data_IF_051040185305
#
_entry.id   IF_051040185305
#
_cell.length_a   1.000
_cell.length_b   1.000
_cell.length_c   1.000
_cell.angle_alpha   90.00
_cell.angle_beta   90.00
_cell.angle_gamma   90.00
#
_symmetry.space_group_name_H-M   'P 1'
#
loop_
_entity.id
_entity.type
_entity.pdbx_description
1 polymer ?
#
# COMPACT_ATOMS: atom_id res chain seq x y z
N UNK A 1 -1.75 -7.61 30.26
CA UNK A 1 -1.28 -6.59 29.57
C UNK A 1 0.13 -7.04 28.93
N UNK A 2 0.52 -7.46 27.95
CA UNK A 2 1.68 -7.94 27.81
C UNK A 2 2.56 -6.77 28.01
N UNK A 3 3.86 -7.08 28.51
CA UNK A 3 4.61 -6.44 29.20
C UNK A 3 5.35 -5.93 27.48
N UNK A 4 5.46 -4.12 26.98
CA UNK A 4 6.06 -3.92 26.08
C UNK A 4 7.48 -4.28 25.83
N UNK A 5 8.22 -5.09 25.51
CA UNK A 5 9.47 -5.62 25.73
C UNK A 5 10.43 -4.52 24.62
N UNK A 6 11.44 -3.62 25.34
CA UNK A 6 11.28 -2.94 24.47
C UNK A 6 12.56 -3.94 23.07
N UNK A 7 12.33 -3.47 22.09
CA UNK A 7 12.71 -4.02 20.72
C UNK A 7 14.30 -3.77 20.94
N UNK A 8 15.13 -5.27 20.98
CA UNK A 8 16.38 -5.19 20.77
C UNK A 8 17.18 -3.95 19.72
N UNK A 9 18.23 -4.19 20.08
CA UNK A 9 18.86 -3.23 19.22
C UNK A 9 19.12 -3.45 17.26
N UNK A 10 19.58 -5.00 17.43
CA UNK A 10 19.14 -5.77 16.16
C UNK A 10 17.68 -5.97 15.61
N UNK A 11 16.80 -6.04 16.78
CA UNK A 11 15.41 -5.84 16.24
C UNK A 11 14.83 -4.60 15.42
N UNK A 12 15.34 -3.26 15.84
CA UNK A 12 15.73 -2.08 15.33
C UNK A 12 16.14 -1.72 13.84
N UNK A 13 18.01 -2.48 14.00
CA UNK A 13 18.59 -2.39 12.79
C UNK A 13 17.95 -3.25 12.12
N UNK A 14 17.14 -4.50 11.91
CA UNK A 14 16.18 -5.20 10.97
C UNK A 14 15.29 -4.40 10.41
N UNK A 15 14.25 -3.95 11.23
CA UNK A 15 13.21 -2.44 10.63
C UNK A 15 13.34 -2.05 9.61
N UNK A 16 14.60 -1.47 10.04
CA UNK A 16 15.12 0.19 9.56
C UNK A 16 15.90 -0.87 8.24
N UNK A 17 16.36 -1.86 7.97
CA UNK A 17 17.13 -2.36 6.87
C UNK A 17 15.85 -2.79 5.76
N UNK A 18 15.26 -3.24 6.53
CA UNK A 18 13.77 -3.51 5.93
C UNK A 18 12.82 -2.59 5.12
N UNK A 19 12.73 -1.29 6.04
CA UNK A 19 12.24 -0.72 5.35
C UNK A 19 13.08 0.42 4.34
N UNK A 20 14.22 0.15 4.72
CA UNK A 20 14.88 1.06 3.60
C UNK A 20 14.73 -0.01 1.96
N UNK A 21 14.90 -1.35 2.18
CA UNK A 21 14.60 -1.87 1.02
C UNK A 21 13.55 -1.90 0.68
N UNK A 22 12.64 -1.36 0.76
CA UNK A 22 11.28 -1.75 0.44
C UNK A 22 11.40 -0.16 -0.31
N UNK A 23 11.91 0.72 0.35
CA UNK A 23 11.99 1.97 -0.11
C UNK A 23 12.80 2.02 -1.59
N UNK A 24 13.62 1.37 -1.35
CA UNK A 24 14.76 1.22 -2.74
C UNK A 24 13.74 0.53 -3.78
N UNK A 25 13.02 -0.54 -3.25
CA UNK A 25 11.86 -1.52 -4.26
C UNK A 25 10.90 -0.64 -4.64
N UNK A 26 10.40 0.36 -4.02
CA UNK A 26 9.22 1.08 -4.83
C UNK A 26 9.76 1.39 -6.51
N UNK A 27 10.23 2.12 -6.71
CA UNK A 27 10.58 2.27 -8.14
C UNK A 27 10.82 1.40 -8.75
N UNK A 28 11.22 0.26 -8.58
CA UNK A 28 11.77 -0.95 -9.37
C UNK A 28 10.23 -1.55 -9.29
N UNK A 29 9.33 -1.66 -8.94
CA UNK A 29 7.51 -1.70 -8.79
C UNK A 29 7.26 -1.40 -10.22
N UNK A 30 7.31 -0.25 -9.56
CA UNK A 30 6.62 1.12 -10.70
C UNK A 30 6.82 0.62 -11.80
N UNK A 31 8.25 0.72 -12.31
CA UNK A 31 8.65 0.26 -13.21
C UNK A 31 8.77 -0.54 -14.32
N UNK A 32 8.20 -1.74 -13.01
CA UNK A 32 8.08 -3.27 -14.03
C UNK A 32 6.61 -3.11 -14.62
N UNK A 33 5.84 -2.65 -13.81
CA UNK A 33 4.44 -1.86 -13.83
C UNK A 33 4.39 -1.29 -15.71
N UNK A 34 5.47 -0.34 -15.78
CA UNK A 34 5.09 0.30 -16.65
C UNK A 34 5.72 -0.28 -18.00
N UNK A 35 6.53 -1.00 -17.59
CA UNK A 35 7.43 -1.82 -18.77
C UNK A 35 6.34 -2.91 -19.12
N UNK A 36 5.57 -3.66 -18.47
CA UNK A 36 4.41 -4.69 -18.49
C UNK A 36 3.07 -3.70 -19.41
N UNK A 37 3.16 -2.56 -19.43
CA UNK A 37 2.29 -1.74 -19.67
C UNK A 37 2.61 -2.01 -21.34
N UNK A 38 3.40 -1.17 -21.24
CA UNK A 38 3.77 -1.37 -22.61
C UNK A 38 4.27 -1.99 -23.71
N UNK A 39 4.55 -3.54 -22.94
CA UNK A 39 4.53 -4.73 -23.53
C UNK A 39 2.92 -5.57 -24.13
N UNK A 40 2.68 -4.63 -23.02
CA UNK A 40 0.83 -5.40 -23.59
C UNK A 40 0.05 -4.88 -24.62
N UNK A 41 0.60 -3.17 -24.33
CA UNK A 41 0.10 -2.43 -25.52
C UNK A 41 1.39 -2.74 -27.21
N UNK A 42 1.87 -3.37 -26.77
CA UNK A 42 2.86 -3.71 -28.21
C UNK A 42 3.80 -2.07 -28.59
N UNK A 43 3.90 -1.90 -27.26
CA UNK A 43 4.89 -0.54 -27.56
C UNK A 43 5.96 -1.04 -27.10
N UNK A 44 7.35 -0.04 -27.18
CA UNK A 44 8.80 -0.19 -26.18
C UNK A 44 8.79 0.97 -25.32
N UNK A 45 8.17 0.48 -24.41
CA UNK A 45 8.53 1.35 -23.25
C UNK A 45 9.58 1.66 -22.49
N UNK A 46 9.35 2.44 -21.64
CA UNK A 46 11.03 2.56 -20.42
C UNK A 46 11.39 1.57 -20.55
N UNK A 47 12.87 2.08 -19.25
CA UNK A 47 13.60 1.15 -18.91
C UNK A 47 12.95 1.09 -17.56
N UNK A 48 13.13 -0.52 -17.25
CA UNK A 48 13.02 -0.69 -15.68
C UNK A 48 13.57 0.26 -14.80
N UNK A 49 14.82 0.75 -14.85
CA UNK A 49 15.25 1.70 -14.24
C UNK A 49 14.64 3.47 -14.07
N UNK A 50 13.80 3.21 -15.25
CA UNK A 50 13.83 5.28 -15.43
C UNK A 50 12.98 5.21 -14.62
N UNK A 51 12.09 5.03 -13.58
CA UNK A 51 11.73 5.75 -12.13
C UNK A 51 12.49 6.29 -11.61
N UNK A 52 13.89 5.24 -11.38
CA UNK A 52 15.21 5.60 -10.63
C UNK A 52 15.75 7.59 -11.15
N UNK A 53 16.06 7.07 -12.38
CA UNK A 53 16.09 8.22 -13.24
C UNK A 53 15.63 9.47 -13.19
N UNK A 54 14.21 9.49 -13.10
CA UNK A 54 13.49 10.36 -12.98
C UNK A 54 13.22 11.18 -11.50
N UNK A 55 13.74 10.08 -10.41
CA UNK A 55 13.59 10.80 -9.25
C UNK A 55 14.98 11.16 -8.63
N UNK A 56 15.84 10.77 -9.49
CA UNK A 56 17.47 11.58 -9.61
C UNK A 56 16.68 12.45 -9.93
N UNK A 57 16.41 12.69 -11.60
CA UNK A 57 16.28 13.87 -12.17
C UNK A 57 15.96 15.22 -11.39
N UNK A 58 15.00 14.90 -11.05
CA UNK A 58 13.87 15.83 -9.80
C UNK A 58 14.38 16.05 -8.62
N UNK A 59 15.44 15.31 -7.67
CA UNK A 59 15.86 15.66 -6.80
C UNK A 59 17.32 16.88 -7.21
N UNK A 60 17.91 16.96 -7.99
CA UNK A 60 18.25 17.82 -8.64
C UNK A 60 17.88 19.20 -9.36
N UNK A 61 16.87 19.06 -9.65
CA UNK A 61 15.89 20.41 -9.93
C UNK A 61 15.55 21.20 -8.48
N UNK A 62 15.22 22.72 -8.80
CA UNK A 62 15.06 23.43 -7.99
C UNK A 62 13.68 23.46 -7.66
N UNK A 63 13.10 23.41 -6.45
CA UNK A 63 11.38 23.24 -5.93
C UNK A 63 11.16 24.72 -6.14
N UNK A 64 9.98 24.92 -6.84
CA UNK A 64 9.06 26.32 -6.97
C UNK A 64 7.73 25.90 -6.36
N UNK A 65 7.54 26.77 -4.90
CA UNK A 65 6.33 26.47 -4.16
C UNK A 65 5.30 27.59 -4.85
N UNK A 66 3.90 27.28 -4.99
CA UNK A 66 3.11 28.15 -5.06
C UNK A 66 3.06 29.77 -4.00
N UNK A 67 2.36 30.62 -4.34
CA UNK A 67 2.57 31.64 -3.09
C UNK A 67 1.41 31.31 -2.53
N UNK A 68 -0.04 30.59 -2.68
CA UNK A 68 -0.57 30.84 -1.49
C UNK A 68 -0.51 29.01 -0.81
N UNK A 69 0.59 28.24 -1.30
CA UNK A 69 0.88 27.34 -0.30
C UNK A 69 1.22 27.10 1.19
N UNK A 70 0.72 26.53 2.02
CA UNK A 70 1.02 26.80 3.37
C UNK A 70 2.32 25.83 4.23
N UNK A 71 2.37 25.52 4.87
CA UNK A 71 3.50 24.70 5.44
C UNK A 71 3.14 23.11 5.44
N UNK A 72 1.88 22.78 5.48
CA UNK A 72 1.23 21.64 5.32
C UNK A 72 1.86 21.20 3.97
N UNK A 73 1.98 22.17 2.75
CA UNK A 73 1.83 21.55 1.50
C UNK A 73 4.03 21.02 1.27
N UNK A 74 5.05 21.93 2.34
CA UNK A 74 6.16 21.68 2.62
C UNK A 74 6.11 20.73 3.13
N UNK A 75 5.66 20.43 4.21
CA UNK A 75 5.79 19.14 5.12
C UNK A 75 5.25 17.85 4.49
N UNK A 76 4.63 17.74 3.70
CA UNK A 76 3.75 16.63 3.32
C UNK A 76 4.77 15.44 2.89
N UNK A 77 5.33 15.70 1.66
CA UNK A 77 5.98 14.88 1.26
C UNK A 77 7.18 14.17 2.18
N UNK A 78 7.85 14.62 3.44
CA UNK A 78 8.50 13.98 4.31
C UNK A 78 7.14 13.35 5.11
N UNK A 79 6.48 13.76 5.40
CA UNK A 79 5.53 13.04 6.52
C UNK A 79 4.90 11.70 5.34
N UNK A 80 4.19 12.23 4.18
CA UNK A 80 3.77 10.48 3.79
C UNK A 80 5.17 9.26 3.84
N UNK A 81 6.78 10.15 3.26
CA UNK A 81 7.41 8.74 3.33
C UNK A 81 7.57 8.59 4.60
N UNK A 82 7.69 9.10 5.89
CA UNK A 82 7.93 8.71 7.26
C UNK A 82 6.88 7.66 7.65
N UNK A 83 5.25 8.07 7.37
CA UNK A 83 4.43 7.23 7.68
C UNK A 83 4.34 5.80 7.01
N UNK A 84 4.40 5.88 6.40
CA UNK A 84 4.94 4.62 5.30
C UNK A 84 6.35 3.42 5.40
N UNK A 85 7.31 4.11 5.81
CA UNK A 85 8.49 4.05 6.15
C UNK A 85 7.91 3.17 7.55
N UNK A 86 7.20 3.68 8.72
CA UNK A 86 6.66 3.23 9.28
C UNK A 86 6.09 1.82 9.83
N UNK A 87 5.23 1.84 8.64
CA UNK A 87 4.54 0.83 8.34
C UNK A 87 5.54 -0.36 7.60
N UNK A 88 6.23 0.27 6.93
CA UNK A 88 7.33 -0.94 6.48
C UNK A 88 8.26 -1.78 7.45
N UNK A 89 8.44 -0.83 8.24
CA UNK A 89 9.21 -1.49 9.74
C UNK A 89 7.86 -2.41 10.56
N UNK A 90 7.05 -2.30 10.73
CA UNK A 90 6.34 -2.91 11.04
C UNK A 90 5.84 -4.21 10.75
N UNK A 91 5.56 -4.24 9.68
CA UNK A 91 5.33 -5.05 8.76
C UNK A 91 5.82 -6.65 9.05
N UNK A 92 5.68 -7.95 9.13
CA UNK A 92 6.42 -9.05 9.40
C UNK A 92 6.68 -9.57 8.23
N UNK A 93 7.31 -8.74 7.10
CA UNK A 93 7.33 -9.71 6.03
C UNK A 93 8.19 -10.94 5.15
N UNK A 94 9.78 -10.53 6.13
CA UNK A 94 10.58 -11.73 6.50
C UNK A 94 10.33 -13.16 7.51
N UNK A 95 9.93 -12.99 8.36
CA UNK A 95 9.98 -13.12 9.62
C UNK A 95 8.13 -13.18 9.70
N UNK A 96 7.94 -14.52 10.60
CA UNK A 96 6.53 -14.53 11.13
C UNK A 96 6.60 -13.58 12.45
N UNK A 97 7.55 -13.04 13.18
CA UNK A 97 7.31 -12.10 14.36
C UNK A 97 7.45 -10.59 13.37
N UNK A 98 7.19 -9.88 13.64
CA UNK A 98 7.32 -8.28 13.63
C UNK A 98 8.28 -7.72 13.45
N UNK A 99 9.71 -7.37 13.07
CA UNK A 99 10.61 -6.80 13.31
C UNK A 99 10.46 -5.38 14.31
N UNK A 100 9.49 -5.07 14.15
CA UNK A 100 8.96 -3.72 15.53
C UNK A 100 7.80 -3.82 16.32
N UNK A 101 7.62 -4.77 17.05
CA UNK A 101 6.49 -5.26 17.80
C UNK A 101 5.80 -3.92 17.94
N UNK A 102 6.38 -2.62 18.64
CA UNK A 102 5.71 -1.97 18.61
C UNK A 102 4.30 -1.17 17.96
N UNK A 103 4.66 -1.21 16.46
CA UNK A 103 3.48 -0.77 15.64
C UNK A 103 3.27 -1.76 14.73
N UNK A 104 4.00 -3.49 15.38
CA UNK A 104 3.38 -4.51 14.68
C UNK A 104 2.02 -4.98 14.60
N UNK A 105 0.80 -3.69 14.95
CA UNK A 105 -0.86 -4.17 15.40
C UNK A 105 -1.55 -3.53 14.09
N UNK A 106 -2.13 -4.53 13.66
CA UNK A 106 -3.23 -4.19 12.77
C UNK A 106 -3.89 -2.81 12.14
N UNK A 107 -4.49 -2.44 13.64
CA UNK A 107 -4.95 -1.27 14.07
C UNK A 107 -4.07 -0.37 13.85
N UNK A 108 -2.82 0.08 14.37
CA UNK A 108 -1.48 0.94 14.13
C UNK A 108 -1.25 1.20 12.58
N UNK A 109 -1.12 0.02 11.58
CA UNK A 109 -0.86 0.16 10.21
C UNK A 109 -2.13 0.92 9.46
N UNK A 110 -3.35 0.55 9.69
CA UNK A 110 -4.13 0.83 9.23
C UNK A 110 -4.87 2.58 9.44
N UNK A 111 -3.97 2.74 10.78
CA UNK A 111 -4.08 4.72 11.42
C UNK A 111 -2.76 4.73 10.42
N UNK A 112 -1.95 4.47 10.12
CA UNK A 112 -1.12 5.50 9.19
C UNK A 112 -1.14 4.98 8.00
N UNK A 113 -1.92 4.57 7.43
CA UNK A 113 -2.42 4.39 5.56
C UNK A 113 -3.38 5.85 6.23
N UNK A 114 -3.98 5.68 6.88
CA UNK A 114 -4.78 6.57 7.08
C UNK A 114 -4.51 8.38 7.00
N UNK A 115 -3.17 8.08 7.69
CA UNK A 115 -2.63 9.51 7.50
C UNK A 115 -2.18 9.80 6.38
N UNK A 116 -1.50 8.69 5.53
CA UNK A 116 -0.93 9.14 4.42
C UNK A 116 -1.90 9.72 3.67
N UNK A 117 -3.32 9.08 3.51
CA UNK A 117 -4.60 10.12 2.59
C UNK A 117 -4.63 11.01 3.16
N UNK A 118 -4.87 11.01 4.63
CA UNK A 118 -5.46 12.67 5.00
C UNK A 118 -4.47 13.88 4.61
N UNK A 119 -3.20 13.76 5.15
CA UNK A 119 -2.15 14.26 4.45
C UNK A 119 -1.78 14.45 3.00
N UNK A 120 -1.91 13.93 2.43
CA UNK A 120 -1.84 14.12 1.01
C UNK A 120 -3.25 15.01 0.55
N UNK A 121 -4.35 14.43 0.37
CA UNK A 121 -5.46 15.24 0.75
C UNK A 121 -5.57 16.67 1.23
N UNK A 122 -5.09 16.87 2.65
CA UNK A 122 -4.63 18.53 3.32
C UNK A 122 -3.96 18.90 2.25
N UNK A 123 -3.09 18.76 1.49
CA UNK A 123 -1.69 19.53 1.12
C UNK A 123 -2.43 19.30 -0.49
N UNK A 124 -3.12 18.87 -0.88
CA UNK A 124 -3.70 19.55 -2.10
C UNK A 124 -4.52 20.52 -2.27
N UNK A 125 -5.57 20.61 -1.19
CA UNK A 125 -6.11 21.71 -0.58
C UNK A 125 -5.27 22.96 -0.38
N UNK A 126 -3.85 22.80 0.39
CA UNK A 126 -2.97 23.65 0.93
C UNK A 126 -2.49 24.82 -0.24
N UNK A 127 -2.16 23.95 -1.47
CA UNK A 127 -1.95 24.23 -2.82
C UNK A 127 -2.40 25.62 -2.94
N UNK A 128 -3.56 25.59 -3.00
CA UNK A 128 -4.89 26.88 -3.85
C UNK A 128 -5.19 26.35 -4.85
N UNK A 129 -4.55 25.56 -5.57
CA UNK A 129 -4.94 24.88 -7.23
C UNK A 129 -6.20 24.50 -7.02
N UNK A 130 -7.20 25.17 -7.73
CA UNK A 130 -8.38 24.03 -8.36
C UNK A 130 -8.09 22.73 -8.90
N UNK A 131 -7.41 22.14 -9.66
CA UNK A 131 -6.95 20.45 -10.04
C UNK A 131 -6.46 20.12 -8.81
N UNK A 132 -5.71 20.48 -8.00
CA UNK A 132 -5.25 19.66 -6.71
C UNK A 132 -6.34 19.76 -5.84
N UNK A 133 -7.23 20.60 -5.39
CA UNK A 133 -8.24 20.39 -4.68
C UNK A 133 -9.59 19.63 -4.95
N UNK A 134 -9.67 19.54 -6.20
CA UNK A 134 -10.84 18.48 -6.71
C UNK A 134 -10.15 17.31 -6.49
N UNK A 135 -8.86 16.83 -7.11
CA UNK A 135 -8.43 15.36 -6.57
C UNK A 135 -8.05 15.05 -5.41
N UNK A 136 -7.88 16.23 -4.48
CA UNK A 136 -8.19 15.75 -3.10
C UNK A 136 -9.17 15.22 -2.54
N UNK A 137 -10.05 16.04 -3.35
CA UNK A 137 -11.84 15.28 -2.68
C UNK A 137 -11.96 13.86 -3.15
N UNK A 138 -11.66 13.73 -4.46
CA UNK A 138 -11.48 12.77 -5.02
C UNK A 138 -11.16 11.13 -4.47
N UNK A 139 -9.41 11.34 -3.62
CA UNK A 139 -9.09 10.75 -2.89
C UNK A 139 -9.68 10.20 -1.23
N UNK A 140 -10.11 11.09 -0.88
CA UNK A 140 -11.05 11.22 0.14
C UNK A 140 -11.99 10.84 0.24
N UNK A 141 -12.78 10.71 -0.71
CA UNK A 141 -13.88 10.03 -1.28
C UNK A 141 -14.01 8.85 -1.21
N UNK A 142 -12.66 8.65 -2.02
CA UNK A 142 -12.46 6.87 -2.33
C UNK A 142 -11.85 6.45 -1.34
N UNK A 143 -11.30 6.96 -0.39
CA UNK A 143 -10.91 6.58 0.88
C UNK A 143 -12.31 5.83 1.79
N UNK A 144 -13.09 6.82 2.33
CA UNK A 144 -14.29 6.58 2.75
C UNK A 144 -14.97 5.25 2.53
N UNK A 145 -14.84 5.46 1.08
CA UNK A 145 -15.77 4.20 0.27
C UNK A 145 -14.82 2.61 0.28
N UNK A 146 -13.35 3.02 0.83
CA UNK A 146 -12.63 1.16 0.31
C UNK A 146 -11.74 1.24 1.65
N UNK A 147 -11.77 2.11 2.65
CA UNK A 147 -11.01 1.61 3.79
C UNK A 147 -11.97 0.86 4.74
N UNK A 148 -13.16 1.14 4.71
CA UNK A 148 -14.45 0.02 5.63
C UNK A 148 -14.22 -1.74 5.20
N UNK A 149 -14.04 -1.40 3.65
CA UNK A 149 -13.93 -3.30 3.22
C UNK A 149 -12.25 -3.27 3.82
N UNK A 150 -11.19 -3.21 3.64
CA UNK A 150 -9.68 -3.15 4.53
C UNK A 150 -9.91 -3.68 5.04
N UNK A 151 -10.83 -2.45 6.21
CA UNK A 151 -10.63 -2.77 7.90
C UNK A 151 -11.23 -4.05 7.91
N UNK A 152 -12.45 -4.57 7.67
CA UNK A 152 -13.35 -5.44 7.57
C UNK A 152 -12.90 -6.71 7.70
N UNK A 153 -12.04 -6.85 6.16
CA UNK A 153 -11.32 -7.61 5.90
C UNK A 153 -10.67 -8.04 6.39
N UNK A 154 -9.67 -7.52 7.15
CA UNK A 154 -8.15 -7.69 7.92
C UNK A 154 -9.24 -7.91 9.25
N UNK A 155 -10.02 -7.16 9.76
CA UNK A 155 -10.39 -8.08 11.04
C UNK A 155 -11.41 -8.78 11.48
N UNK A 156 -11.72 -9.62 10.05
CA UNK A 156 -11.89 -11.01 10.06
C UNK A 156 -11.30 -11.56 10.34
N UNK A 157 -10.28 -11.43 9.65
CA UNK A 157 -8.79 -12.49 10.26
C UNK A 157 -8.37 -12.37 12.39
N UNK A 158 -8.47 -11.36 12.31
CA UNK A 158 -7.84 -10.53 13.39
C UNK A 158 -8.99 -11.18 14.42
N UNK A 159 -10.21 -11.62 14.53
CA UNK A 159 -10.86 -12.23 15.09
C UNK A 159 -10.89 -13.51 15.01
N UNK A 160 -10.98 -14.28 13.89
CA UNK A 160 -10.32 -15.50 13.49
C UNK A 160 -8.93 -16.06 14.71
N UNK A 161 -8.31 -15.26 14.84
CA UNK A 161 -7.11 -15.61 15.50
C UNK A 161 -6.87 -14.87 17.31
N UNK A 162 -7.96 -14.00 17.40
CA UNK A 162 -8.32 -13.69 18.83
C UNK A 162 -7.09 -12.39 19.13
N UNK A 163 -6.20 -11.83 18.48
CA UNK A 163 -5.43 -11.08 18.34
C UNK A 163 -5.38 -10.19 17.03
N UNK A 164 -4.74 -9.06 17.39
CA UNK A 164 -4.66 -7.83 16.16
C UNK A 164 -3.00 -7.51 15.48
N UNK A 165 -2.43 -8.33 16.22
CA UNK A 165 -1.16 -8.33 16.05
C UNK A 165 -0.47 -9.48 14.95
N UNK A 166 0.30 -8.33 13.72
CA UNK A 166 0.33 -8.92 12.60
C UNK A 166 1.07 -10.46 12.58
N UNK A 167 2.16 -10.31 13.55
CA UNK A 167 2.86 -11.59 13.24
C UNK A 167 1.60 -12.91 13.82
N UNK A 168 1.64 -12.73 14.83
CA UNK A 168 0.49 -13.93 15.42
C UNK A 168 -0.59 -14.11 13.91
N UNK A 169 -1.45 -12.89 13.40
CA UNK A 169 -1.80 -13.37 12.60
C UNK A 169 -1.38 -14.15 11.03
N UNK A 170 -0.48 -13.48 10.97
CA UNK A 170 0.79 -14.49 9.77
C UNK A 170 0.90 -15.71 10.41
N UNK A 171 1.23 -15.97 11.44
CA UNK A 171 1.71 -17.62 11.71
C UNK A 171 0.93 -18.45 11.96
N UNK A 172 -0.21 -17.72 12.64
CA UNK A 172 -1.79 -19.02 12.14
C UNK A 172 -2.50 -19.52 11.19
N UNK A 173 -2.25 -18.08 10.32
CA UNK A 173 -2.49 -19.00 8.73
C UNK A 173 -1.66 -19.33 8.16
N UNK A 174 -0.31 -19.57 8.48
CA UNK A 174 1.10 -20.45 7.81
C UNK A 174 0.54 -21.82 8.45
N UNK A 175 0.29 -22.14 9.62
CA UNK A 175 1.04 -23.12 10.64
C UNK A 175 -0.52 -23.53 10.96
N UNK A 176 -1.75 -23.06 10.99
CA UNK A 176 -2.88 -24.24 11.40
C UNK A 176 -4.19 -23.76 9.96
N UNK A 177 -4.94 -25.08 10.50
CA UNK A 177 -5.94 -25.30 9.78
C UNK A 177 -6.71 -23.91 9.82
N UNK A 178 -7.59 -23.46 9.10
CA UNK A 178 -8.37 -21.93 8.88
C UNK A 178 -9.89 -22.98 9.75
N UNK A 179 -10.24 -21.93 10.55
CA UNK A 179 -11.34 -22.33 11.68
C UNK A 179 -12.59 -21.99 10.54
N UNK A 180 -12.63 -21.01 9.77
CA UNK A 180 -13.53 -20.58 8.55
C UNK A 180 -13.02 -20.23 7.15
N UNK A 181 -12.71 -21.52 6.51
CA UNK A 181 -12.14 -21.64 4.87
C UNK A 181 -12.80 -20.63 3.87
N UNK A 182 -13.94 -20.88 3.73
CA UNK A 182 -15.27 -19.96 3.37
C UNK A 182 -14.90 -18.42 3.68
N UNK A 183 -14.94 -17.88 4.97
CA UNK A 183 -15.01 -16.61 4.96
C UNK A 183 -13.75 -16.34 4.98
N UNK A 184 -12.43 -17.09 5.25
CA UNK A 184 -10.86 -16.66 4.97
C UNK A 184 -11.02 -15.95 3.22
N UNK A 185 -11.70 -16.75 2.42
CA UNK A 185 -11.52 -16.30 0.45
C UNK A 185 -12.33 -15.80 0.56
N UNK A 186 -13.48 -15.12 1.28
CA UNK A 186 -14.09 -13.88 0.76
C UNK A 186 -13.36 -12.68 1.33
N UNK A 187 -12.86 -13.00 2.28
CA UNK A 187 -12.27 -11.76 3.24
C UNK A 187 -10.91 -11.26 2.40
N UNK A 188 -10.05 -12.52 1.89
CA UNK A 188 -9.25 -12.11 0.91
C UNK A 188 -9.37 -11.52 -0.67
N UNK A 189 -10.64 -11.95 -0.82
CA UNK A 189 -11.41 -11.55 -2.06
C UNK A 189 -11.56 -9.95 -2.16
N UNK A 190 -11.89 -9.48 -0.76
CA UNK A 190 -12.66 -8.12 -0.79
C UNK A 190 -11.55 -7.34 -0.38
N UNK A 191 -10.31 -8.15 0.51
CA UNK A 191 -9.00 -7.25 0.76
C UNK A 191 -8.22 -6.82 -0.73
N UNK A 192 -8.24 -7.79 -1.09
CA UNK A 192 -7.33 -8.08 -2.39
C UNK A 192 -8.10 -6.68 -3.35
N UNK A 193 -9.29 -6.63 -3.52
CA UNK A 193 -10.10 -5.65 -4.39
C UNK A 193 -9.45 -4.47 -3.53
N UNK A 194 -10.17 -4.05 -2.25
CA UNK A 194 -9.22 -3.10 -1.57
C UNK A 194 -8.29 -2.69 -1.70
N UNK A 195 -7.31 -3.43 -2.17
CA UNK A 195 -5.53 -3.24 -1.94
C UNK A 195 -5.18 -2.81 -3.74
N UNK A 196 -6.19 -3.42 -4.54
CA UNK A 196 -6.07 -3.06 -5.86
C UNK A 196 -6.69 -1.21 -6.10
N UNK A 197 -7.77 -1.10 -5.18
CA UNK A 197 -8.14 0.82 -5.44
C UNK A 197 -6.61 1.26 -4.55
N UNK A 198 -6.53 0.70 -3.34
CA UNK A 198 -5.42 1.54 -2.63
C UNK A 198 -4.21 1.68 -3.86
N UNK A 199 -3.60 0.55 -4.08
CA UNK A 199 -3.23 1.05 -5.28
C UNK A 199 -3.48 2.12 -6.76
N UNK A 200 -4.20 2.37 -6.42
CA UNK A 200 -4.48 3.62 -7.43
C UNK A 200 -4.20 3.52 -8.77
N UNK A 201 -4.51 2.00 -9.58
CA UNK A 201 -4.37 2.08 -10.68
C UNK A 201 -5.78 2.01 -11.63
N UNK A 202 -5.52 2.05 -12.77
CA UNK A 202 -6.86 1.93 -13.70
C UNK A 202 -7.77 0.75 -13.73
N UNK A 203 -9.33 1.15 -12.90
CA UNK A 203 -10.19 2.46 -13.12
C UNK A 203 -10.56 3.47 -12.08
N UNK A 204 -9.79 3.07 -11.19
CA UNK A 204 -9.75 3.62 -9.80
C UNK A 204 -8.28 4.70 -9.32
N UNK A 205 -7.81 5.53 -10.67
CA UNK A 205 -7.18 6.25 -11.00
C UNK A 205 -8.11 7.39 -10.86
N UNK A 206 -8.39 7.78 -9.71
CA UNK A 206 -9.25 9.07 -9.76
C UNK A 206 -8.99 10.03 -9.06
N UNK A 207 -7.58 10.23 -8.26
CA UNK A 207 -7.08 11.54 -7.78
C UNK A 207 -6.04 12.15 -8.74
N UNK A 208 -5.48 11.02 -9.02
CA UNK A 208 -4.42 11.88 -10.36
C UNK A 208 -4.70 12.11 -11.39
N UNK A 209 -5.80 11.32 -11.89
CA UNK A 209 -6.67 11.43 -13.79
C UNK A 209 -6.28 12.24 -14.80
N UNK A 210 -4.75 12.14 -14.75
CA UNK A 210 -3.73 12.79 -16.06
C UNK A 210 -4.59 13.65 -16.85
N UNK A 211 -6.02 13.22 -17.75
CA UNK A 211 -6.77 13.99 -18.58
C UNK A 211 -7.23 14.80 -17.74
N UNK A 212 -7.85 14.70 -16.49
CA UNK A 212 -9.18 15.58 -16.19
C UNK A 212 -8.43 16.27 -15.25
N UNK A 213 -7.07 16.06 -14.93
CA UNK A 213 -6.93 17.11 -13.36
C UNK A 213 -5.49 17.64 -13.24
N UNK A 214 -4.81 16.77 -14.83
CA UNK A 214 -2.87 16.79 -14.52
C UNK A 214 -2.19 16.36 -13.53
N UNK A 215 -2.57 14.94 -13.14
CA UNK A 215 -2.00 14.49 -11.53
C UNK A 215 -2.74 14.88 -10.63
N UNK A 216 -3.32 15.89 -10.46
CA UNK A 216 -4.31 16.13 -9.11
C UNK A 216 -3.34 17.02 -8.14
N UNK A 217 -3.21 15.99 -6.70
CA UNK A 217 -2.38 16.93 -5.70
C UNK A 217 -1.21 17.09 -6.07
N UNK A 218 -0.90 16.26 -7.30
CA UNK A 218 0.79 16.53 -7.75
C UNK A 218 1.18 17.70 -8.64
N UNK A 219 0.14 18.20 -9.05
CA UNK A 219 0.42 19.49 -10.02
C UNK A 219 0.72 20.61 -9.33
N UNK A 220 1.13 20.62 -8.60
CA UNK A 220 1.54 21.97 -8.01
C UNK A 220 2.90 21.52 -7.04
N UNK A 221 3.55 20.09 -7.58
CA UNK A 221 4.49 20.46 -6.93
C UNK A 221 5.52 20.04 -7.42
N UNK A 222 6.95 20.70 -7.41
CA UNK A 222 8.12 20.08 -8.12
C UNK A 222 9.67 19.61 -7.85
N UNK A 223 10.63 19.82 -8.59
CA UNK A 223 11.96 19.22 -7.69
C UNK A 223 11.54 18.11 -6.75
N UNK A 224 12.40 18.74 -5.66
CA UNK A 224 12.68 17.52 -4.50
C UNK A 224 11.29 17.10 -3.81
N UNK A 225 10.30 17.84 -3.35
CA UNK A 225 8.98 18.07 -3.01
C UNK A 225 7.69 16.85 -4.30
N UNK A 226 8.00 17.01 -5.44
CA UNK A 226 7.74 15.93 -6.53
C UNK A 226 8.16 14.58 -6.70
N UNK A 227 9.79 14.62 -6.21
CA UNK A 227 10.22 13.31 -6.25
C UNK A 227 10.11 12.28 -4.97
N UNK A 228 9.89 13.16 -3.57
CA UNK A 228 9.46 12.52 -2.72
C UNK A 228 8.22 11.92 -2.81
N UNK A 229 7.21 12.66 -3.30
CA UNK A 229 5.80 12.16 -3.63
C UNK A 229 5.99 11.21 -4.58
N UNK A 230 6.40 11.00 -5.99
CA UNK A 230 6.76 10.39 -6.34
C UNK A 230 6.81 9.21 -5.58
N UNK A 231 7.94 9.11 -5.15
CA UNK A 231 8.84 7.89 -3.99
C UNK A 231 7.21 7.45 -3.22
N UNK A 232 7.12 7.98 -2.50
CA UNK A 232 5.51 7.70 -1.59
C UNK A 232 4.86 6.97 -2.09
N UNK A 233 4.15 7.73 -3.20
CA UNK A 233 3.22 6.75 -4.05
C UNK A 233 3.24 5.68 -4.41
N UNK A 234 4.78 5.05 -4.94
CA UNK A 234 5.11 4.28 -4.98
C UNK A 234 5.70 3.14 -4.14
N UNK A 235 5.88 3.63 -2.85
CA UNK A 235 5.98 2.70 -1.81
C UNK A 235 5.14 2.64 -1.12
N UNK A 236 3.49 3.72 -1.12
CA UNK A 236 2.14 3.12 -0.63
C UNK A 236 1.65 1.99 -1.45
N UNK A 237 2.12 1.87 -2.77
CA UNK A 237 1.60 0.37 -3.81
C UNK A 237 2.28 -0.93 -3.33
N UNK A 238 3.43 -0.45 -2.72
CA UNK A 238 4.26 -1.54 -2.59
C UNK A 238 3.70 -2.22 -1.16
N UNK A 239 3.83 -1.18 0.09
CA UNK A 239 3.33 -1.85 1.29
C UNK A 239 1.79 -1.95 1.10
N UNK A 240 1.09 -1.50 0.85
CA UNK A 240 -0.23 -2.40 0.70
C UNK A 240 -0.49 -3.40 -0.24
N UNK A 241 0.14 -3.97 -1.07
CA UNK A 241 0.70 -5.16 -1.31
C UNK A 241 0.94 -6.44 -0.68
N UNK A 242 1.82 -5.44 0.33
CA UNK A 242 2.58 -6.79 1.46
C UNK A 242 1.74 -6.80 2.38
N UNK A 243 1.08 -5.93 2.71
CA UNK A 243 0.19 -6.01 3.93
C UNK A 243 -0.87 -7.47 3.75
N UNK A 244 -1.59 -7.45 2.11
CA UNK A 244 -2.00 -8.40 2.24
C UNK A 244 -1.24 -9.82 1.99
N UNK A 245 -0.18 -9.76 1.55
CA UNK A 245 0.60 -10.90 1.42
C UNK A 245 0.63 -10.98 3.23
N UNK A 246 1.48 -10.42 3.82
CA UNK A 246 1.20 -10.60 5.29
C UNK A 246 0.09 -11.30 5.77
N UNK A 247 -1.07 -11.01 5.33
CA UNK A 247 -2.25 -11.47 6.21
C UNK A 247 -2.93 -12.87 5.48
N UNK A 248 -3.17 -12.78 4.77
CA UNK A 248 -3.67 -13.90 3.24
C UNK A 248 -2.64 -14.94 2.69
N UNK A 249 -1.35 -14.15 2.98
CA UNK A 249 -0.27 -15.76 1.66
C UNK A 249 1.10 -15.06 2.68
N UNK A 250 0.89 -15.97 3.88
CA UNK A 250 2.05 -15.61 4.92
C UNK A 250 3.34 -16.80 4.29
N UNK A 251 3.07 -17.46 3.55
CA UNK A 251 4.27 -18.68 3.43
C UNK A 251 5.00 -18.58 3.10
N UNK A 252 6.16 -19.05 3.10
CA UNK A 252 8.02 -18.95 2.97
C UNK A 252 8.49 -17.96 3.80
N UNK A 253 8.29 -17.55 4.61
CA UNK A 253 8.46 -16.26 5.57
C UNK A 253 9.89 -17.54 6.60
N UNK A 254 10.92 -16.75 7.12
CA UNK A 254 12.17 -17.13 7.42
C UNK A 254 11.51 -18.13 8.85
N UNK A 255 11.97 -18.61 9.02
CA UNK A 255 11.45 -19.71 10.39
C UNK A 255 12.38 -19.15 11.37
N UNK A 256 13.93 -19.16 10.81
CA UNK A 256 15.25 -18.91 11.65
C UNK A 256 16.09 -17.93 11.04
N UNK A 257 16.53 -17.00 12.34
CA UNK A 257 16.90 -15.32 11.97
C UNK A 257 18.70 -15.84 11.41
N UNK A 258 18.99 -17.09 10.46
CA UNK A 258 20.14 -17.38 9.48
C UNK A 258 19.54 -16.57 8.24
N UNK A 259 21.13 -16.51 7.96
CA UNK A 259 21.18 -15.89 6.65
C UNK A 259 20.99 -15.76 5.22
N UNK A 260 20.69 -17.35 5.25
CA UNK A 260 20.20 -18.50 4.12
C UNK A 260 18.86 -18.59 4.27
N UNK A 261 18.42 -18.92 5.53
CA UNK A 261 16.95 -18.59 5.68
C UNK A 261 15.87 -17.33 5.15
N UNK A 262 16.59 -16.24 5.67
CA UNK A 262 16.35 -14.89 5.36
C UNK A 262 17.03 -14.70 3.76
N UNK A 263 17.57 -14.93 3.27
CA UNK A 263 17.60 -14.81 2.09
C UNK A 263 16.65 -15.56 1.01
N UNK A 264 16.59 -16.92 1.40
CA UNK A 264 15.32 -17.52 0.71
C UNK A 264 14.34 -16.88 1.29
N UNK A 265 13.89 -16.29 2.19
CA UNK A 265 12.45 -15.63 2.64
C UNK A 265 12.01 -14.25 1.40
N UNK A 266 13.15 -13.38 1.53
CA UNK A 266 13.37 -12.21 0.61
C UNK A 266 12.88 -12.84 -0.93
N UNK A 267 13.86 -13.91 -1.69
CA UNK A 267 13.52 -14.57 -2.90
C UNK A 267 12.13 -14.99 -2.49
N UNK A 268 11.75 -15.68 -2.08
CA UNK A 268 9.97 -15.92 -1.63
C UNK A 268 8.97 -14.58 -2.06
N UNK A 269 9.84 -13.08 -1.36
CA UNK A 269 8.85 -12.48 -1.32
C UNK A 269 8.74 -11.88 -2.20
N UNK A 270 10.28 -11.50 -2.92
CA UNK A 270 10.35 -11.10 -4.20
C UNK A 270 9.27 -11.78 -5.69
N UNK A 271 9.15 -12.92 -5.64
CA UNK A 271 8.10 -13.65 -6.03
C UNK A 271 6.84 -13.38 -6.60
N UNK A 272 6.38 -13.47 -5.08
CA UNK A 272 5.05 -12.91 -4.44
C UNK A 272 4.58 -11.62 -5.05
N UNK A 273 5.83 -10.26 -4.71
CA UNK A 273 5.48 -9.32 -5.18
C UNK A 273 5.60 -9.18 -6.85
N UNK A 274 5.98 -9.84 -7.58
CA UNK A 274 6.32 -9.86 -9.01
C UNK A 274 4.71 -10.37 -9.27
N UNK A 275 4.06 -11.35 -8.92
CA UNK A 275 3.11 -12.34 -9.20
C UNK A 275 1.69 -10.66 -9.01
N UNK A 276 1.95 -10.40 -7.93
CA UNK A 276 0.90 -9.50 -7.29
C UNK A 276 0.77 -8.29 -8.62
N UNK A 277 1.75 -7.67 -8.36
CA UNK A 277 2.69 -6.65 -9.89
C UNK A 277 1.84 -6.90 -10.92
N UNK A 278 2.13 -7.81 -11.51
CA UNK A 278 1.74 -8.43 -12.66
C UNK A 278 0.15 -8.88 -12.97
N UNK A 279 -0.36 -9.41 -11.85
CA UNK A 279 -1.51 -9.58 -11.89
C UNK A 279 -2.59 -8.14 -11.78
N UNK A 280 -1.89 -7.20 -11.15
CA UNK A 280 -2.41 -5.91 -10.71
C UNK A 280 -2.39 -5.40 -12.28
N UNK A 281 -1.29 -5.06 -12.64
CA UNK A 281 -1.29 -4.59 -14.31
C UNK A 281 -1.92 -5.43 -15.37
N UNK A 282 -2.33 -6.38 -15.33
CA UNK A 282 -2.85 -7.63 -16.56
C UNK A 282 -4.69 -6.80 -15.89
N UNK A 283 -5.14 -6.52 -14.93
CA UNK A 283 -6.24 -6.04 -14.50
C UNK A 283 -6.69 -4.66 -14.92
N UNK A 284 -5.28 -3.66 -14.47
CA UNK A 284 -5.32 -2.73 -15.06
C UNK A 284 -5.73 -1.85 -16.72
N UNK A 285 -4.38 -3.27 -17.39
CA UNK A 285 -4.75 -3.09 -18.43
C UNK A 285 -6.12 -3.66 -19.48
N UNK A 286 -6.94 -4.16 -18.78
CA UNK A 286 -7.70 -5.11 -18.96
C UNK A 286 -9.20 -4.26 -18.76
N UNK A 287 -9.35 -3.26 -17.68
CA UNK A 287 -10.01 -2.22 -17.32
C UNK A 287 -9.89 -1.13 -17.88
N UNK A 288 -11.23 -0.48 -18.81
CA UNK A 288 -11.28 0.80 -19.00
C UNK A 288 -11.43 1.98 -17.83
N UNK A 289 -10.86 3.54 -18.18
CA UNK A 289 -10.99 4.51 -16.84
C UNK A 289 -12.62 4.45 -16.88
N UNK A 290 -12.82 4.42 -15.38
CA UNK A 290 -14.41 4.75 -14.72
C UNK A 290 -14.91 6.20 -14.43
N UNK A 291 -16.29 6.94 -14.99
CA UNK A 291 -16.03 8.21 -14.35
C UNK A 291 -16.35 8.16 -12.83
N UNK A 292 -15.72 8.75 -11.63
CA UNK A 292 -15.75 9.02 -10.50
C UNK A 292 -16.97 8.80 -10.11
N UNK A 293 -18.09 9.36 -10.83
CA UNK A 293 -19.50 8.56 -10.45
C UNK A 293 -19.97 6.97 -9.81
N UNK A 294 -19.53 6.52 -10.95
CA UNK A 294 -19.15 4.85 -11.15
C UNK A 294 -19.19 4.14 -9.79
N UNK A 295 -17.85 4.89 -9.47
CA UNK A 295 -16.77 4.20 -8.40
C UNK A 295 -17.49 3.73 -7.28
N UNK A 296 -18.38 4.19 -6.93
CA UNK A 296 -19.66 3.86 -5.40
C UNK A 296 -20.12 2.49 -5.66
N UNK A 297 -20.35 2.48 -6.99
CA UNK A 297 -20.91 1.59 -7.62
C UNK A 297 -20.39 -0.07 -7.29
N UNK A 298 -18.78 0.19 -7.35
CA UNK A 298 -18.07 -1.06 -7.86
C UNK A 298 -17.35 -1.31 -6.16
N UNK A 299 -17.22 -0.49 -5.36
CA UNK A 299 -16.83 -0.08 -4.31
C UNK A 299 -18.25 -1.03 -3.22
N UNK A 300 -19.47 -0.57 -3.34
CA UNK A 300 -20.47 -1.68 -2.87
C UNK A 300 -20.29 -2.89 -3.05
N UNK A 301 -19.74 -3.51 -4.52
CA UNK A 301 -19.81 -4.94 -4.67
C UNK A 301 -18.56 -4.89 -3.43
N UNK A 302 -17.47 -4.71 -3.10
CA UNK A 302 -16.12 -4.78 -2.16
C UNK A 302 -16.72 -5.11 -1.11
N UNK A 303 -17.77 -3.48 -0.35
CA UNK A 303 -18.27 -3.91 0.61
C UNK A 303 -19.06 -4.99 0.79
N UNK A 304 -19.81 -4.89 0.14
CA UNK A 304 -20.82 -6.51 0.25
C UNK A 304 -20.69 -8.35 0.23
N UNK A 305 -18.99 -7.85 -0.54
CA UNK A 305 -18.03 -9.20 -0.43
C UNK A 305 -17.37 -9.59 0.96
N UNK A 306 -17.14 -8.13 1.53
CA UNK A 306 -16.30 -8.05 3.12
C UNK A 306 -17.37 -8.30 3.73
N UNK A 307 -18.73 -7.94 3.84
CA UNK A 307 -19.51 -8.23 4.88
C UNK A 307 -20.44 -9.93 4.57
N UNK A 308 -20.31 -10.36 3.28
CA UNK A 308 -20.73 -11.74 3.24
C UNK A 308 -19.60 -12.70 3.76
N UNK A 309 -18.50 -11.93 3.99
CA UNK A 309 -17.24 -12.70 4.50
C UNK A 309 -17.08 -13.03 6.20
N UNK A 310 -17.78 -11.86 6.42
CA UNK A 310 -18.36 -11.43 8.08
C UNK A 310 -19.48 -12.30 8.43
N UNK A 311 -20.39 -12.60 7.49
CA UNK A 311 -21.95 -13.61 7.67
C UNK A 311 -20.82 -15.10 7.95
N UNK A 312 -20.38 -15.24 6.80
CA UNK A 312 -19.83 -17.00 6.66
C UNK A 312 -18.86 -17.23 7.58
N UNK A 313 -18.21 -15.62 8.13
CA UNK A 313 -17.33 -16.21 10.02
C UNK A 313 -18.09 -16.16 11.14
N UNK A 314 -19.09 -15.75 11.18
CA UNK A 314 -20.29 -15.82 12.15
C UNK A 314 -21.43 -17.30 12.23
N UNK A 315 -21.00 -17.68 10.79
CA UNK A 315 -21.68 -19.07 10.52
C UNK A 315 -20.58 -20.23 10.90
N UNK A 316 -19.68 -19.67 11.07
CA UNK A 316 -18.65 -21.36 11.36
C UNK A 316 -18.11 -21.53 10.18
N UNK A 317 -18.30 -21.25 8.53
CA UNK A 317 -17.86 -21.58 7.63
C UNK A 317 -16.95 -20.84 7.14
#
# INVERSE_FOLDING_TARGET
MPVLEMPSWGMVALALTQAIAMLALAPLATGFNRVLRAKMHSRQGPGLLQDYRDIAKLLRRQEVTPEPAGIIFNLMPALLIAALLLVGMALPTLTHESPFPIAGDLITDIYLFAIFRFFFSLAGLDSGSMFAGIGARRELTLGILVEPILVLACFIMAMMVGSSDLGNISSYVATQPLAAPIATLLAGAACAFAVFVEMGKLPFDCAEAEQELQEGPLTEYSGAGLALLKLSIGLKQLVVVQLFLVIFLPFGKAANWSLPALIGAALILVCKLLVAFLLAGIIENAMARTQFVRTHKLTRYGLGLALLALLAYLVGI
#
